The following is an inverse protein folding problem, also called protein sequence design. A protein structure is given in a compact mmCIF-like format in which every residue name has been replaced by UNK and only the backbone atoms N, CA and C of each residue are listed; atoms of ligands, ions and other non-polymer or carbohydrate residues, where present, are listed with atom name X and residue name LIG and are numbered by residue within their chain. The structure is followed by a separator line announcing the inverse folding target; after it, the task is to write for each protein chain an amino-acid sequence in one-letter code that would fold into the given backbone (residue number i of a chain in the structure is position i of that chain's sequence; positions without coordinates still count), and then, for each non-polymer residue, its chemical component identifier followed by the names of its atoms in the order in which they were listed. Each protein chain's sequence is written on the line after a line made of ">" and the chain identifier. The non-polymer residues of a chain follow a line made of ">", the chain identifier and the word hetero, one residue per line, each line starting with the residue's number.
data_IF_491240412966
#
_entry.id   IF_491240412966
#
_cell.length_a   1.000
_cell.length_b   1.000
_cell.length_c   1.000
_cell.angle_alpha   90.00
_cell.angle_beta   90.00
_cell.angle_gamma   90.00
#
_symmetry.space_group_name_H-M   'P 1'
#
loop_
_entity.id
_entity.type
_entity.pdbx_description
1 polymer ?
#
# COMPACT_ATOMS: atom_id res chain seq x y z
N UNK A 1 -3.53 10.55 -16.56
CA UNK A 1 -4.50 9.77 -16.08
C UNK A 1 -5.34 10.27 -15.20
N UNK A 2 -6.93 10.05 -15.63
CA UNK A 2 -7.76 10.82 -14.26
C UNK A 2 -7.53 10.13 -13.30
N UNK A 3 -8.47 11.30 -12.21
CA UNK A 3 -7.88 10.82 -10.73
C UNK A 3 -9.32 9.70 -9.99
N UNK A 4 -10.50 9.50 -11.04
CA UNK A 4 -11.24 9.01 -11.06
C UNK A 4 -10.97 7.57 -11.23
N UNK A 5 -10.16 7.08 -12.46
CA UNK A 5 -9.73 5.86 -13.12
C UNK A 5 -8.51 5.46 -12.07
N UNK A 6 -7.72 6.28 -11.54
CA UNK A 6 -7.16 5.81 -10.25
C UNK A 6 -7.41 5.22 -9.50
N UNK A 7 -8.07 6.22 -8.57
CA UNK A 7 -9.17 5.34 -7.80
C UNK A 7 -9.88 3.78 -7.84
N UNK A 8 -10.52 4.29 -9.43
CA UNK A 8 -11.52 3.05 -9.61
C UNK A 8 -10.33 1.58 -10.05
N UNK A 9 -9.28 1.83 -10.32
CA UNK A 9 -8.03 1.09 -10.52
C UNK A 9 -7.63 0.65 -9.20
N UNK A 10 -7.64 1.26 -8.53
CA UNK A 10 -7.11 0.97 -6.69
C UNK A 10 -7.98 -0.16 -6.39
N UNK A 11 -9.34 0.59 -6.14
CA UNK A 11 -10.60 -0.58 -5.46
C UNK A 11 -10.94 -2.06 -6.16
N UNK A 12 -10.67 -1.96 -7.83
CA UNK A 12 -10.48 -3.05 -8.41
C UNK A 12 -9.19 -3.83 -7.83
N UNK A 13 -8.06 -3.54 -7.59
CA UNK A 13 -6.83 -4.24 -7.68
C UNK A 13 -7.07 -4.68 -5.73
N UNK A 14 -8.20 -3.85 -5.34
CA UNK A 14 -7.76 -4.55 -3.90
C UNK A 14 -9.08 -6.00 -4.11
N UNK A 15 -10.29 -5.48 -4.65
CA UNK A 15 -11.18 -6.35 -4.94
C UNK A 15 -10.55 -7.56 -5.61
N UNK A 16 -9.58 -7.57 -6.04
CA UNK A 16 -9.07 -8.70 -6.78
C UNK A 16 -8.45 -9.57 -5.70
N UNK A 17 -7.53 -9.09 -5.34
CA UNK A 17 -6.26 -9.27 -4.26
C UNK A 17 -7.65 -10.10 -3.30
N UNK A 18 -8.37 -9.71 -2.81
CA UNK A 18 -9.65 -10.05 -2.23
C UNK A 18 -10.13 -11.66 -2.38
N UNK A 19 -10.32 -11.75 -3.66
CA UNK A 19 -11.06 -12.87 -4.67
C UNK A 19 -10.16 -13.55 -4.48
N UNK A 20 -8.67 -13.41 -5.08
CA UNK A 20 -7.55 -14.64 -5.22
C UNK A 20 -7.33 -14.86 -3.78
N UNK A 21 -7.54 -14.04 -2.80
CA UNK A 21 -7.24 -14.72 -1.64
C UNK A 21 -8.35 -15.90 -0.60
N UNK A 22 -9.61 -15.51 -1.36
CA UNK A 22 -10.74 -16.65 -0.77
C UNK A 22 -10.36 -17.60 -1.54
N UNK A 23 -9.93 -17.57 -3.02
CA UNK A 23 -10.16 -18.63 -3.58
C UNK A 23 -8.79 -19.82 -3.77
N UNK A 24 -7.73 -19.16 -2.47
CA UNK A 24 -6.77 -19.85 -1.96
C UNK A 24 -5.30 -19.34 -3.40
N UNK A 25 -5.69 -18.77 -4.15
CA UNK A 25 -4.55 -18.40 -5.24
C UNK A 25 -3.78 -17.06 -5.07
N UNK A 26 -2.49 -16.92 -5.47
CA UNK A 26 -1.43 -15.47 -5.65
C UNK A 26 -2.31 -14.47 -5.19
N UNK A 27 -2.15 -13.40 -4.74
CA UNK A 27 -2.84 -12.32 -4.62
C UNK A 27 -1.50 -11.13 -4.12
N UNK A 28 -0.30 -11.60 -4.34
CA UNK A 28 0.39 -10.33 -4.64
C UNK A 28 0.80 -9.12 -5.45
N UNK A 29 0.94 -9.80 -6.65
CA UNK A 29 0.26 -8.43 -7.38
C UNK A 29 -0.67 -8.04 -7.61
N UNK A 30 -2.09 -8.31 -7.00
CA UNK A 30 -2.87 -7.11 -6.83
C UNK A 30 -2.77 -6.45 -5.78
N UNK A 31 -1.76 -6.65 -4.66
CA UNK A 31 -1.46 -6.05 -3.97
C UNK A 31 -0.49 -4.59 -4.10
N UNK A 32 0.76 -5.23 -4.99
CA UNK A 32 1.47 -3.96 -5.66
C UNK A 32 0.95 -3.42 -6.35
N UNK A 33 -0.16 -3.89 -6.97
CA UNK A 33 -0.83 -2.78 -7.97
C UNK A 33 -1.66 -1.54 -7.10
N UNK A 34 -2.40 -2.08 -5.89
CA UNK A 34 -2.96 -1.24 -5.22
C UNK A 34 -2.18 -0.40 -4.93
N UNK A 35 -1.14 -0.48 -3.92
CA UNK A 35 -0.07 0.40 -3.97
C UNK A 35 0.16 1.37 -4.59
N UNK A 36 0.72 0.79 -5.99
CA UNK A 36 1.16 1.64 -6.78
C UNK A 36 0.29 2.76 -7.50
N UNK A 37 -0.99 2.32 -7.55
CA UNK A 37 -1.87 3.08 -7.40
C UNK A 37 -2.11 4.32 -6.25
N UNK A 38 -2.52 3.67 -5.19
CA UNK A 38 -1.98 4.82 -4.28
C UNK A 38 -1.21 6.24 -4.04
N UNK A 39 0.30 5.50 -4.44
CA UNK A 39 1.33 6.52 -5.11
C UNK A 39 0.65 7.49 -5.93
N UNK A 40 0.14 6.73 -7.17
CA UNK A 40 -0.06 7.57 -8.10
C UNK A 40 -0.77 9.02 -7.50
N UNK A 41 -1.93 8.08 -7.01
CA UNK A 41 -3.72 9.09 -6.55
C UNK A 41 -2.57 10.23 -5.65
N UNK A 42 -1.53 9.79 -4.38
CA UNK A 42 -0.98 11.25 -3.92
C UNK A 42 0.49 12.13 -4.49
N UNK A 43 0.82 11.51 -5.57
CA UNK A 43 1.50 12.51 -6.90
C UNK A 43 0.97 13.07 -7.49
N UNK A 44 -0.49 13.22 -7.78
CA UNK A 44 -1.23 14.13 -8.46
C UNK A 44 -1.27 14.95 -7.65
N UNK A 45 -1.27 15.39 -6.15
CA UNK A 45 -1.16 16.41 -5.01
C UNK A 45 -0.11 17.00 -5.22
N UNK A 46 1.18 16.70 -5.78
CA UNK A 46 2.71 17.20 -5.69
C UNK A 46 2.78 18.78 -5.64
N UNK A 47 1.51 19.44 -6.39
CA UNK A 47 1.59 21.26 -6.67
C UNK A 47 1.19 21.72 -5.65
N UNK A 48 0.64 20.94 -4.21
CA UNK A 48 0.42 21.38 -2.82
C UNK A 48 1.30 21.34 -2.04
N UNK A 49 2.54 20.99 -2.41
CA UNK A 49 3.51 20.73 -1.76
C UNK A 49 3.79 19.32 -0.97
N UNK A 50 3.35 18.21 -1.93
CA UNK A 50 3.70 16.96 -0.96
C UNK A 50 4.42 16.12 -2.08
N UNK A 51 5.69 15.83 -1.75
CA UNK A 51 6.87 14.93 -1.98
C UNK A 51 7.31 13.83 -1.38
N UNK A 52 6.15 14.05 -0.38
CA UNK A 52 6.90 12.87 0.50
C UNK A 52 5.70 11.88 1.20
N UNK A 53 5.76 10.68 1.17
CA UNK A 53 4.69 10.05 1.96
C UNK A 53 5.13 9.58 3.38
N UNK A 54 4.87 8.91 4.67
CA UNK A 54 4.83 8.01 5.81
C UNK A 54 3.87 7.05 5.33
N UNK A 55 4.62 5.83 5.67
CA UNK A 55 4.01 4.37 5.87
C UNK A 55 3.19 3.73 6.74
N UNK A 56 1.89 3.78 7.04
CA UNK A 56 1.15 3.56 8.28
C UNK A 56 1.03 1.93 8.20
N UNK A 57 1.20 1.62 9.33
CA UNK A 57 1.66 0.16 9.17
C UNK A 57 0.26 -0.62 10.19
N UNK A 58 -1.14 -0.28 9.06
CA UNK A 58 -2.55 -0.65 9.23
C UNK A 58 -2.75 -2.15 9.00
N UNK A 59 -1.86 -3.55 9.53
CA UNK A 59 -2.59 -4.71 9.45
C UNK A 59 -4.20 -4.94 9.15
N UNK A 60 -4.24 -6.30 8.88
CA UNK A 60 -6.12 -6.54 9.27
C UNK A 60 -6.13 -6.69 10.32
N UNK A 61 -7.33 -6.24 10.69
CA UNK A 61 -8.21 -6.16 12.04
C UNK A 61 -7.18 -4.98 12.60
N UNK A 62 -6.69 -3.93 12.37
CA UNK A 62 -5.62 -2.60 12.83
C UNK A 62 -4.80 -3.34 13.75
N UNK A 63 -4.23 -4.38 13.96
CA UNK A 63 -2.74 -4.76 13.88
C UNK A 63 -1.67 -5.16 13.21
N UNK A 64 -0.63 -4.11 13.14
CA UNK A 64 0.28 -4.87 12.23
C UNK A 64 1.27 -5.59 12.80
N UNK A 65 1.93 -6.84 12.14
CA UNK A 65 3.23 -7.72 12.41
C UNK A 65 4.04 -7.14 12.61
N UNK A 66 5.23 -7.68 13.21
CA UNK A 66 6.43 -6.87 13.58
C UNK A 66 7.26 -6.38 12.57
N UNK A 67 7.33 -7.16 11.40
CA UNK A 67 7.95 -6.56 9.85
C UNK A 67 7.24 -5.47 9.58
N UNK A 68 5.86 -5.31 9.60
CA UNK A 68 4.82 -4.22 9.34
C UNK A 68 5.79 -3.14 10.03
N UNK A 69 5.78 -3.41 11.40
CA UNK A 69 5.83 -2.52 12.47
C UNK A 69 7.30 -1.49 12.30
N UNK A 70 8.36 -2.27 11.69
CA UNK A 70 9.48 -1.92 11.17
C UNK A 70 10.09 -0.57 10.26
N UNK A 71 8.47 -0.64 9.49
CA UNK A 71 8.12 0.05 8.42
C UNK A 71 7.84 1.31 8.71
N UNK A 72 7.25 1.09 10.08
CA UNK A 72 5.97 2.35 10.28
C UNK A 72 6.30 3.32 10.56
N UNK A 73 5.92 4.92 10.15
CA UNK A 73 6.25 6.26 9.99
C UNK A 73 7.66 6.83 9.32
N UNK A 74 8.01 5.40 8.60
CA UNK A 74 9.29 6.06 7.52
C UNK A 74 8.86 6.79 6.15
N UNK A 75 9.13 7.81 6.48
CA UNK A 75 9.11 8.73 5.05
C UNK A 75 9.78 8.16 4.29
N UNK A 76 8.83 8.80 3.24
CA UNK A 76 9.87 7.81 1.71
C UNK A 76 9.38 9.18 1.02
N UNK A 77 10.17 9.40 -0.11
CA UNK A 77 9.93 10.00 -1.33
C UNK A 77 9.21 9.85 -2.41
N UNK A 78 8.13 10.12 -2.96
CA UNK A 78 7.01 9.48 -4.26
C UNK A 78 7.63 9.30 -4.85
N UNK A 79 8.58 10.01 -6.06
CA UNK A 79 9.17 9.61 -7.08
C UNK A 79 10.57 8.13 -7.01
N UNK A 80 11.36 8.08 -6.21
CA UNK A 80 11.58 7.38 -5.41
C UNK A 80 11.15 5.54 -5.58
N UNK A 81 9.44 5.77 -4.26
CA UNK A 81 9.07 4.90 -3.98
C UNK A 81 7.99 4.18 -5.17
N UNK A 82 7.62 5.20 -6.02
CA UNK A 82 7.14 4.54 -7.52
C UNK A 82 7.78 3.64 -8.15
N UNK A 83 8.91 3.63 -7.35
CA UNK A 83 9.97 2.55 -8.48
C UNK A 83 10.65 1.16 -7.47
N UNK A 84 10.67 2.04 -6.38
CA UNK A 84 10.91 0.97 -5.60
C UNK A 84 10.27 -0.10 -4.68
N UNK A 85 8.69 0.59 -4.50
CA UNK A 85 7.84 0.23 -3.81
C UNK A 85 7.75 -0.85 -2.75
N UNK A 86 7.95 -0.29 -1.52
CA UNK A 86 8.08 -0.52 -0.12
C UNK A 86 7.11 -1.23 0.42
N UNK A 87 5.93 -1.39 -0.15
CA UNK A 87 4.68 -2.17 -0.03
C UNK A 87 4.24 -2.83 -1.12
N UNK A 88 3.73 -3.80 -1.39
CA UNK A 88 3.18 -4.46 0.24
C UNK A 88 4.43 -5.38 0.79
N UNK A 89 4.94 -4.71 1.65
CA UNK A 89 6.23 -5.69 2.76
C UNK A 89 6.42 -6.94 2.65
N UNK A 90 7.71 -7.25 2.07
CA UNK A 90 7.89 -8.78 1.52
C UNK A 90 7.95 -9.96 2.58
N UNK A 91 7.74 -9.33 3.60
CA UNK A 91 7.94 -10.12 5.22
C UNK A 91 6.94 -9.88 5.66
N UNK A 92 6.14 -9.82 5.35
CA UNK A 92 4.59 -9.28 6.09
C UNK A 92 4.12 -10.93 6.23
N UNK A 93 3.49 -11.21 7.59
CA UNK A 93 3.13 -12.42 8.39
C UNK A 93 1.91 -12.44 8.26
N UNK A 94 0.87 -11.21 7.96
CA UNK A 94 -0.60 -11.23 8.06
C UNK A 94 -1.46 -12.14 6.46
N UNK A 95 -2.18 -12.39 7.37
CA UNK A 95 -3.34 -13.77 6.66
C UNK A 95 -4.43 -12.90 6.14
N UNK A 96 -5.18 -12.94 5.23
CA UNK A 96 -6.26 -12.77 4.74
C UNK A 96 -7.45 -13.63 4.98
N UNK A 97 -7.55 -14.80 4.80
CA UNK A 97 -8.71 -15.81 4.69
C UNK A 97 -7.81 -17.37 5.35
N UNK A 98 -7.22 -17.48 4.75
CA UNK A 98 -5.90 -18.74 5.02
C UNK A 98 -4.64 -18.73 5.73
N UNK A 99 -4.61 -19.78 7.15
CA UNK A 99 -3.58 -18.96 7.88
C UNK A 99 -2.11 -19.26 7.08
N UNK A 100 -2.28 -20.10 6.07
CA UNK A 100 -1.14 -20.30 5.34
C UNK A 100 -1.27 -19.57 4.60
N UNK A 101 -1.75 -18.32 3.77
CA UNK A 101 -1.73 -17.15 2.67
C UNK A 101 -0.98 -16.05 3.72
N UNK A 102 0.18 -16.08 3.73
CA UNK A 102 0.90 -14.66 4.49
C UNK A 102 0.93 -13.95 3.38
N UNK A 103 1.36 -12.91 3.71
CA UNK A 103 1.70 -11.84 2.94
C UNK A 103 0.74 -10.54 2.64
N UNK A 104 -0.56 -10.63 2.94
CA UNK A 104 -1.61 -9.89 2.78
C UNK A 104 -1.83 -8.42 3.86
N UNK A 105 -0.52 -7.83 3.15
CA UNK A 105 -0.60 -6.04 3.46
C UNK A 105 -1.26 -5.38 3.37
N UNK A 106 -2.56 -4.50 4.13
CA UNK A 106 -2.78 -3.27 4.06
C UNK A 106 -2.56 -2.00 4.81
N UNK A 107 -0.97 -2.30 5.35
CA UNK A 107 -0.29 -0.84 5.02
C UNK A 107 -0.75 0.28 4.56
N UNK A 108 -0.45 1.38 4.56
CA UNK A 108 -0.78 2.37 3.50
C UNK A 108 0.24 3.17 3.23
N UNK A 109 0.14 4.07 2.43
CA UNK A 109 0.87 5.63 2.44
C UNK A 109 0.17 6.57 3.02
N UNK A 110 0.27 7.32 3.67
CA UNK A 110 -0.31 8.58 4.11
C UNK A 110 0.75 10.16 3.77
N UNK A 111 -0.39 10.88 3.41
CA UNK A 111 0.41 12.15 3.02
C UNK A 111 0.69 12.86 3.93
N UNK A 112 2.56 13.27 3.58
CA UNK A 112 2.95 14.09 4.46
C UNK A 112 3.33 15.37 3.40
N UNK A 113 2.80 16.23 4.20
CA UNK A 113 3.26 18.28 3.57
C UNK A 113 4.37 18.21 3.71
N UNK A 114 5.26 18.82 2.96
CA UNK A 114 6.65 19.28 2.93
C UNK A 114 6.92 20.39 4.64
N UNK A 115 5.88 20.74 4.60
CA UNK A 115 5.95 21.48 5.60
C UNK A 115 6.10 20.62 7.25
N UNK A 116 5.66 19.72 7.19
CA UNK A 116 5.34 19.20 8.58
C UNK A 116 6.70 18.19 8.52
N UNK A 117 7.92 18.41 7.93
CA UNK A 117 9.29 17.66 8.38
C UNK A 117 9.88 18.19 9.29
#
# INVERSE_FOLDING_TARGET
>A
MDREKIQEAKMDSLKSAWDAAKKNTDYSFHLQKLHKYQLLQIAEDSYLGVHNVRIVASGAGGKSCPACKKSDNKILNIEAELNRQSLPNRDCSCTAYHEHQKGFCLCYYEILFDDEL
#
